data_IF_215276711650
#
_entry.id   IF_215276711650
#
_cell.length_a   1.000
_cell.length_b   1.000
_cell.length_c   1.000
_cell.angle_alpha   90.00
_cell.angle_beta   90.00
_cell.angle_gamma   90.00
#
_symmetry.space_group_name_H-M   'P 1'
#
loop_
_entity.id
_entity.type
_entity.pdbx_description
1 polymer ?
#
# COMPACT_ATOMS: atom_id res chain seq x y z
N UNK A 1 1.63 -8.54 4.36
CA UNK A 1 0.48 -9.57 4.05
C UNK A 1 0.05 -9.49 2.61
N UNK A 2 0.42 -10.63 1.95
CA UNK A 2 -0.06 -10.84 0.48
C UNK A 2 -1.16 -11.00 0.20
N UNK A 3 -2.35 -10.43 -0.05
CA UNK A 3 -3.57 -10.23 -0.77
C UNK A 3 -3.56 -10.91 -2.52
N UNK A 4 -4.34 -12.22 -2.71
CA UNK A 4 -4.21 -12.28 -4.45
C UNK A 4 -5.62 -11.28 -4.50
N UNK A 5 -5.70 -10.80 -5.52
CA UNK A 5 -6.93 -10.19 -6.14
C UNK A 5 -7.63 -11.47 -6.84
N UNK A 6 -8.89 -10.89 -6.48
CA UNK A 6 -9.87 -12.25 -7.32
C UNK A 6 -11.21 -11.96 -7.65
N UNK A 7 -12.08 -12.66 -8.23
CA UNK A 7 -13.35 -11.92 -8.66
C UNK A 7 -13.98 -10.91 -9.47
N UNK A 8 -12.88 -11.01 -10.71
CA UNK A 8 -13.32 -9.83 -11.72
C UNK A 8 -12.69 -10.26 -12.80
N UNK A 9 -13.25 -10.29 -14.17
CA UNK A 9 -12.65 -10.15 -15.36
C UNK A 9 -12.08 -8.93 -16.20
N UNK A 10 -11.13 -9.36 -16.33
CA UNK A 10 -10.27 -7.73 -17.40
C UNK A 10 -9.25 -7.23 -16.23
N UNK A 11 -9.27 -6.01 -16.37
CA UNK A 11 -8.14 -4.91 -15.71
C UNK A 11 -9.33 -4.05 -14.63
N UNK A 12 -8.70 -3.91 -13.77
CA UNK A 12 -9.28 -3.12 -13.18
C UNK A 12 -8.49 -1.88 -12.80
N UNK A 13 -8.67 0.01 -12.70
CA UNK A 13 -7.67 0.59 -12.93
C UNK A 13 -8.06 1.43 -11.23
N UNK A 14 -6.82 1.84 -10.50
CA UNK A 14 -6.86 2.54 -9.14
C UNK A 14 -6.38 3.99 -9.11
N UNK A 15 -6.81 4.53 -9.01
CA UNK A 15 -6.31 6.01 -9.18
C UNK A 15 -6.50 6.41 -7.59
N UNK A 16 -4.68 6.97 -7.12
CA UNK A 16 -4.16 7.44 -5.99
C UNK A 16 -4.13 8.82 -6.50
N UNK A 17 -4.75 9.61 -5.26
CA UNK A 17 -4.39 11.14 -5.40
C UNK A 17 -2.86 11.22 -4.99
N UNK A 18 -1.59 12.13 -5.54
CA UNK A 18 -0.03 12.29 -5.09
C UNK A 18 -0.40 12.94 -3.65
N UNK A 19 -1.56 14.19 -3.77
CA UNK A 19 -1.18 14.96 -2.53
C UNK A 19 -2.72 15.66 -2.62
N UNK A 20 -3.48 15.62 -1.03
CA UNK A 20 -4.71 16.66 -1.54
C UNK A 20 -4.95 17.18 -1.71
N UNK A 21 -3.65 18.22 -2.10
CA UNK A 21 -4.11 19.60 -2.58
C UNK A 21 -3.76 19.95 -4.24
N UNK A 22 -3.28 18.32 -4.74
CA UNK A 22 -2.84 18.30 -6.53
C UNK A 22 -4.00 17.56 -7.10
N UNK A 23 -4.06 18.27 -8.24
CA UNK A 23 -5.11 17.05 -8.81
C UNK A 23 -4.56 15.73 -9.58
N UNK A 24 -3.32 15.75 -9.45
CA UNK A 24 -2.37 15.01 -9.91
C UNK A 24 -2.79 13.34 -9.51
N UNK A 25 -2.96 12.35 -10.09
CA UNK A 25 -3.01 10.77 -9.59
C UNK A 25 -1.89 9.38 -10.11
N UNK A 26 -2.04 9.27 -9.39
CA UNK A 26 -1.26 7.80 -9.69
C UNK A 26 -2.52 6.60 -10.27
N UNK A 27 -2.20 6.45 -11.47
CA UNK A 27 -2.70 4.87 -12.05
C UNK A 27 -1.89 3.56 -12.47
N UNK A 28 -2.63 2.90 -11.25
CA UNK A 28 -2.19 1.44 -11.18
C UNK A 28 -3.42 0.45 -12.11
N UNK A 29 -3.03 -0.50 -12.81
CA UNK A 29 -3.59 -1.34 -13.46
C UNK A 29 -3.66 -2.74 -12.78
N UNK A 30 -4.49 -3.17 -12.19
CA UNK A 30 -4.55 -3.85 -11.59
C UNK A 30 -5.68 -5.76 -12.08
N UNK A 31 -5.01 -6.96 -12.53
CA UNK A 31 -5.28 -7.69 -12.78
C UNK A 31 -5.94 -8.80 -11.80
N UNK A 32 -7.27 -9.48 -12.42
CA UNK A 32 -7.61 -10.98 -11.53
C UNK A 32 -5.99 -12.03 -11.05
N UNK A 33 -6.16 -12.51 -10.09
CA UNK A 33 -4.27 -13.13 -10.17
C UNK A 33 -3.32 -12.30 -9.16
N UNK A 34 -3.38 -10.85 -9.53
CA UNK A 34 -2.39 -10.24 -8.77
C UNK A 34 -2.35 -9.73 -7.81
N UNK A 35 -0.63 -9.78 -7.12
CA UNK A 35 -0.79 -10.03 -5.21
C UNK A 35 -0.27 -8.64 -5.09
N UNK A 36 -0.98 -8.29 -4.37
CA UNK A 36 -1.09 -6.96 -2.96
C UNK A 36 -0.42 -7.33 -2.45
N UNK A 37 0.38 -5.73 -1.16
CA UNK A 37 1.09 -5.85 -0.09
C UNK A 37 0.02 -4.60 1.00
N UNK A 38 -0.38 -5.11 1.54
CA UNK A 38 -0.77 -4.47 2.81
C UNK A 38 -0.14 -4.67 4.18
N UNK A 39 0.19 -3.97 5.14
CA UNK A 39 0.38 -3.71 6.75
C UNK A 39 -0.12 -4.77 7.40
N UNK A 40 0.71 -5.30 7.96
CA UNK A 40 0.09 -6.37 9.03
C UNK A 40 -1.01 -5.57 10.03
N UNK A 41 -0.87 -4.33 10.49
CA UNK A 41 -1.77 -3.45 11.29
C UNK A 41 -3.22 -3.58 10.83
N UNK A 42 -3.22 -3.37 8.46
CA UNK A 42 -4.46 -3.24 8.58
C UNK A 42 -5.11 -4.71 7.88
N UNK A 43 -4.31 -5.40 7.58
CA UNK A 43 -4.92 -6.66 7.73
C UNK A 43 -5.51 -7.34 8.86
N UNK A 44 -5.31 -7.12 10.14
CA UNK A 44 -5.58 -7.40 10.80
C UNK A 44 -7.01 -6.76 11.55
N UNK A 45 -7.63 -5.44 10.93
CA UNK A 45 -8.80 -4.39 11.20
C UNK A 45 -9.33 -5.27 9.65
N UNK A 46 -9.19 -6.00 8.82
CA UNK A 46 -10.03 -6.52 7.30
C UNK A 46 -10.12 -7.77 7.35
N UNK A 47 -9.16 -8.60 8.05
CA UNK A 47 -9.34 -10.06 7.77
C UNK A 47 -10.73 -10.50 7.66
N UNK A 48 -12.07 -9.93 8.34
CA UNK A 48 -13.10 -10.85 8.67
C UNK A 48 -14.66 -10.08 8.01
N UNK A 49 -13.65 -8.69 7.18
CA UNK A 49 -14.89 -7.29 6.88
C UNK A 49 -14.44 -7.10 5.55
N UNK A 50 -15.55 -6.16 4.92
CA UNK A 50 -15.61 -6.05 4.10
C UNK A 50 -14.33 -4.56 3.81
N UNK A 51 -13.44 -4.37 3.16
CA UNK A 51 -12.50 -3.46 3.00
C UNK A 51 -12.57 -2.92 1.88
N UNK A 52 -12.00 -1.60 1.56
CA UNK A 52 -11.53 -0.96 0.29
C UNK A 52 -9.94 -0.59 0.39
N UNK A 53 -10.02 -1.21 -0.76
CA UNK A 53 -8.08 -1.09 -1.19
C UNK A 53 -7.99 0.22 -1.70
N UNK A 54 -7.54 1.41 -1.74
CA UNK A 54 -7.57 2.64 -1.22
C UNK A 54 -7.40 3.13 -3.27
N UNK A 55 -8.03 4.08 -3.64
CA UNK A 55 -8.56 4.31 -4.88
C UNK A 55 -8.54 3.07 -5.80
N UNK A 56 -9.08 1.96 -5.45
CA UNK A 56 -9.57 0.66 -6.37
C UNK A 56 -10.68 0.31 -6.08
N UNK A 57 -10.56 -0.77 -4.93
CA UNK A 57 -12.14 -1.03 -5.28
C UNK A 57 -12.73 -2.07 -3.82
N UNK A 58 -13.75 -2.26 -3.17
CA UNK A 58 -14.17 -3.08 -1.98
C UNK A 58 -13.99 -4.78 -2.37
N UNK A 59 -13.19 -5.29 -1.52
CA UNK A 59 -12.59 -6.81 -1.65
C UNK A 59 -13.20 -7.19 0.18
N UNK A 60 -13.50 -8.92 0.20
CA UNK A 60 -13.35 -9.58 1.04
C UNK A 60 -12.46 -10.85 0.81
N UNK A 61 -11.53 -11.04 2.07
CA UNK A 61 -11.36 -12.40 2.32
C UNK A 61 -11.79 -13.31 1.89
N UNK A 62 -11.75 -14.14 1.08
CA UNK A 62 -12.50 -15.11 0.99
C UNK A 62 -11.92 -16.26 1.44
N UNK A 63 -10.51 -16.70 1.23
CA UNK A 63 -9.60 -17.89 1.75
C UNK A 63 -8.12 -18.11 1.74
N UNK A 64 -7.29 -18.87 2.24
CA UNK A 64 -6.25 -19.03 1.90
C UNK A 64 -5.53 -19.52 1.00
N UNK A 65 -4.34 -19.14 0.28
CA UNK A 65 -3.93 -20.14 -0.78
C UNK A 65 -2.49 -20.09 -0.64
N UNK A 66 -1.76 -20.95 -1.64
CA UNK A 66 -0.36 -20.32 -1.58
C UNK A 66 -0.03 -20.08 -2.85
N UNK A 67 0.98 -18.77 -2.97
CA UNK A 67 1.20 -18.88 -4.34
C UNK A 67 3.28 -18.20 -3.73
N UNK A 68 4.12 -19.04 -5.03
CA UNK A 68 5.51 -19.24 -4.72
C UNK A 68 5.92 -19.99 -2.92
N UNK A 69 5.20 -20.95 -2.63
CA UNK A 69 5.18 -21.37 -1.12
C UNK A 69 5.14 -20.25 -0.55
N UNK A 70 4.41 -19.54 -0.55
CA UNK A 70 4.07 -18.48 0.40
C UNK A 70 2.74 -18.21 0.64
N UNK A 71 2.13 -18.52 2.31
CA UNK A 71 0.69 -18.04 2.40
C UNK A 71 0.15 -16.48 1.98
N UNK A 72 -0.69 -16.77 0.88
CA UNK A 72 -1.53 -15.54 0.19
C UNK A 72 -2.62 -15.72 0.95
N UNK A 73 -3.90 -14.51 0.82
CA UNK A 73 -5.13 -14.17 1.11
C UNK A 73 -5.78 -14.06 -0.18
N UNK A 74 -6.53 -14.73 -0.76
CA UNK A 74 -7.26 -14.48 -1.66
C UNK A 74 -8.17 -13.04 -1.11
N UNK A 75 -8.45 -12.51 -1.67
CA UNK A 75 -9.26 -11.01 -1.77
C UNK A 75 -10.39 -11.36 -3.04
N UNK A 76 -12.04 -11.28 -3.03
CA UNK A 76 -12.34 -11.41 -3.50
C UNK A 76 -13.07 -10.43 -3.96
N UNK A 77 -13.29 -9.57 -5.14
CA UNK A 77 -13.97 -8.13 -5.18
C UNK A 77 -15.87 -8.60 -4.83
N UNK A 78 -15.85 -7.62 -3.99
CA UNK A 78 -17.30 -7.72 -3.37
C UNK A 78 -17.88 -6.56 -4.45
N UNK A 79 -17.34 -5.30 -4.46
CA UNK A 79 -17.87 -4.11 -5.30
C UNK A 79 -17.14 -3.02 -5.94
N UNK A 80 -17.48 -2.52 -6.51
CA UNK A 80 -16.45 -1.46 -7.26
C UNK A 80 -16.83 -0.30 -6.73
N UNK A 81 -18.33 0.32 -6.61
CA UNK A 81 -18.42 1.52 -6.25
C UNK A 81 -18.22 1.98 -4.48
N UNK A 82 -18.22 2.95 -4.77
CA UNK A 82 -17.25 4.17 -3.83
C UNK A 82 -18.55 4.42 -2.62
N UNK A 83 -19.95 4.65 -3.34
CA UNK A 83 -20.82 4.84 -2.02
C UNK A 83 -21.69 3.93 -1.56
N UNK A 84 -21.18 2.28 -1.56
CA UNK A 84 -21.67 1.60 -0.99
C UNK A 84 -20.49 1.24 0.52
N UNK A 85 -18.92 1.80 0.28
CA UNK A 85 -18.30 1.94 1.45
C UNK A 85 -18.64 2.65 2.03
N UNK A 86 -19.22 4.16 1.93
CA UNK A 86 -19.43 5.42 2.72
C UNK A 86 -20.69 4.83 3.32
N UNK A 87 -21.58 3.90 3.10
CA UNK A 87 -22.59 3.60 4.10
C UNK A 87 -22.55 2.59 4.86
N UNK A 88 -20.88 1.46 4.67
CA UNK A 88 -20.74 0.71 5.44
C UNK A 88 -19.45 0.80 6.16
N UNK A 89 -19.08 1.89 6.24
CA UNK A 89 -17.50 2.57 7.33
C UNK A 89 -16.76 1.54 6.91
N UNK A 90 -16.48 0.82 5.88
CA UNK A 90 -15.37 -0.20 5.44
C UNK A 90 -13.81 0.62 5.80
N UNK A 91 -13.28 -0.47 6.22
CA UNK A 91 -12.17 -0.20 6.14
C UNK A 91 -11.37 0.14 5.03
N UNK A 92 -10.39 1.78 4.69
CA UNK A 92 -9.70 1.91 3.71
C UNK A 92 -8.14 1.46 4.14
N UNK A 93 -7.91 0.33 3.47
CA UNK A 93 -6.19 0.46 3.23
C UNK A 93 -5.42 0.66 2.62
N UNK A 94 -3.71 1.13 2.79
CA UNK A 94 -3.66 1.26 1.59
C UNK A 94 -2.71 -0.20 1.44
N UNK A 95 -2.22 -0.11 0.03
CA UNK A 95 -1.48 -1.30 -0.42
C UNK A 95 -0.36 -0.93 -1.80
N UNK A 96 0.64 -2.12 -1.77
CA UNK A 96 1.88 -1.96 -2.82
C UNK A 96 1.42 -3.29 -3.62
N UNK A 97 1.54 -2.75 -5.35
CA UNK A 97 1.37 -4.00 -5.77
C UNK A 97 2.85 -4.52 -6.18
N UNK A 98 2.54 -5.80 -5.91
CA UNK A 98 3.87 -6.52 -6.20
C UNK A 98 4.28 -6.48 -7.79
N UNK A 99 5.39 -6.20 -7.78
CA UNK A 99 6.86 -6.55 -8.95
C UNK A 99 6.48 -4.54 -9.06
N UNK A 100 5.84 -3.96 -8.69
CA UNK A 100 5.94 -2.32 -8.58
C UNK A 100 6.31 -1.59 -7.49
N UNK A 101 7.18 -2.17 -6.69
CA UNK A 101 7.73 -2.11 -4.92
C UNK A 101 9.39 -1.68 -4.66
N UNK A 102 9.78 -1.47 -3.75
CA UNK A 102 11.18 -0.82 -3.61
C UNK A 102 11.28 -1.51 -1.70
N UNK A 103 12.35 -1.72 -1.32
CA UNK A 103 12.18 -2.07 -0.30
C UNK A 103 13.21 -0.52 0.64
N UNK A 104 12.57 -0.06 1.14
CA UNK A 104 12.74 1.30 2.19
C UNK A 104 13.68 0.77 3.39
N UNK A 105 14.30 1.02 3.52
CA UNK A 105 15.13 1.55 5.06
C UNK A 105 14.67 2.96 5.63
N UNK A 106 13.83 3.05 6.51
CA UNK A 106 13.21 3.89 7.32
C UNK A 106 14.15 4.23 8.58
N UNK A 107 15.05 5.37 8.71
CA UNK A 107 15.67 5.35 10.22
C UNK A 107 14.61 6.42 11.19
N UNK A 108 14.35 5.90 12.22
CA UNK A 108 13.58 6.67 13.31
C UNK A 108 14.53 6.60 14.43
N UNK A 109 14.91 8.06 14.61
CA UNK A 109 15.49 8.65 16.04
C UNK A 109 14.26 8.38 17.15
N UNK A 110 14.71 7.58 18.29
CA UNK A 110 13.91 7.28 19.88
C UNK A 110 14.41 7.58 20.77
N UNK A 111 14.64 9.18 20.94
CA UNK A 111 15.69 9.73 22.00
C UNK A 111 16.86 9.57 21.55
N UNK A 112 18.11 8.69 22.33
CA UNK A 112 19.29 8.12 22.12
C UNK A 112 19.38 7.43 21.47
N UNK A 113 18.37 6.20 20.80
CA UNK A 113 18.73 5.49 19.83
C UNK A 113 18.55 5.60 18.55
N UNK A 114 18.69 5.06 18.02
CA UNK A 114 18.36 5.02 16.14
C UNK A 114 17.99 3.58 16.45
N UNK A 115 16.88 3.34 15.68
CA UNK A 115 16.06 2.36 15.08
C UNK A 115 16.15 2.11 13.58
N UNK A 116 16.27 1.21 13.04
CA UNK A 116 15.98 1.01 11.66
C UNK A 116 15.05 0.30 11.29
N UNK A 117 13.77 0.36 10.96
CA UNK A 117 12.93 -0.53 10.00
C UNK A 117 13.19 -0.48 8.34
N UNK A 118 12.44 -1.40 8.16
CA UNK A 118 12.47 -1.95 6.57
C UNK A 118 10.40 -1.51 6.12
N UNK A 119 10.80 -1.22 5.18
CA UNK A 119 8.75 -1.05 4.52
C UNK A 119 9.07 -1.30 2.74
N UNK A 120 7.92 -1.75 2.53
CA UNK A 120 7.42 -1.83 0.97
C UNK A 120 7.05 -0.65 0.80
N UNK A 121 7.64 -0.13 0.06
CA UNK A 121 7.06 1.61 -0.65
C UNK A 121 6.85 1.15 -1.89
N UNK A 122 5.91 1.88 -2.69
CA UNK A 122 5.58 2.20 -4.12
C UNK A 122 7.21 2.61 -4.40
N UNK A 123 7.36 1.85 -6.39
CA UNK A 123 8.12 2.06 -6.70
C UNK A 123 8.66 3.56 -7.16
N UNK A 124 7.52 4.61 -7.51
CA UNK A 124 7.74 5.90 -7.44
C UNK A 124 8.36 6.88 -6.86
N UNK A 125 8.82 6.09 -5.35
CA UNK A 125 9.40 7.42 -4.08
C UNK A 125 11.09 7.43 -5.06
N UNK A 126 11.37 6.13 -5.79
CA UNK A 126 12.40 6.54 -6.40
C UNK A 126 12.40 7.95 -7.05
N UNK A 127 11.83 8.59 -7.59
CA UNK A 127 11.69 9.82 -8.64
C UNK A 127 12.17 10.61 -7.65
N UNK A 128 11.75 10.80 -6.07
CA UNK A 128 12.53 12.08 -5.40
C UNK A 128 13.75 12.32 -5.15
N UNK A 129 13.89 13.94 -4.64
CA UNK A 129 15.41 13.82 -4.73
C UNK A 129 16.21 13.90 -3.39
N UNK A 130 17.20 13.65 -2.96
CA UNK A 130 17.80 13.20 -1.35
C UNK A 130 17.65 14.50 -1.21
N UNK A 131 17.19 15.02 0.16
CA UNK A 131 16.68 16.24 0.90
C UNK A 131 15.22 16.78 0.89
N UNK A 132 14.41 16.09 0.14
CA UNK A 132 13.25 15.72 -0.55
C UNK A 132 12.47 15.12 1.07
N UNK A 133 11.24 16.41 1.83
CA UNK A 133 10.12 16.09 2.22
C UNK A 133 9.25 14.73 1.78
N UNK A 134 8.77 13.79 2.16
CA UNK A 134 7.67 13.05 1.64
C UNK A 134 6.68 13.04 2.45
N UNK A 135 5.56 12.87 2.81
CA UNK A 135 4.77 12.06 3.45
C UNK A 135 4.63 10.23 3.02
N UNK A 136 4.68 9.57 4.22
CA UNK A 136 4.66 8.29 3.69
C UNK A 136 3.02 8.27 4.22
N UNK A 137 2.35 7.72 3.50
CA UNK A 137 0.82 7.50 4.51
C UNK A 137 0.51 6.47 5.43
N UNK A 138 -0.10 6.67 6.50
CA UNK A 138 -0.51 6.57 7.86
C UNK A 138 1.39 5.76 9.16
N UNK A 139 2.52 6.00 7.93
CA UNK A 139 3.59 6.13 8.87
C UNK A 139 3.64 7.89 9.44
N UNK A 140 3.69 8.81 8.15
CA UNK A 140 4.25 10.62 8.51
C UNK A 140 4.84 10.73 7.43
N UNK A 141 6.11 11.89 7.87
CA UNK A 141 6.76 12.61 7.01
C UNK A 141 8.19 12.37 7.45
N UNK A 142 8.55 12.17 6.28
CA UNK A 142 10.13 11.62 6.25
C UNK A 142 11.23 12.52 5.56
N UNK A 143 12.47 12.80 5.22
CA UNK A 143 13.30 13.43 4.68
C UNK A 143 13.81 12.29 3.53
N UNK A 144 13.83 12.62 2.49
CA UNK A 144 14.74 11.66 1.69
C UNK A 144 16.51 11.47 2.31
N UNK A 145 17.34 10.54 2.57
CA UNK A 145 18.40 11.09 2.49
C UNK A 145 19.49 10.58 1.87
N UNK A 146 18.65 9.29 0.90
CA UNK A 146 19.74 8.60 -0.13
C UNK A 146 18.28 8.08 -0.75
N UNK A 147 19.04 8.01 -1.97
CA UNK A 147 18.33 7.15 -3.11
C UNK A 147 19.26 6.81 -4.22
N UNK A 148 18.80 5.10 -4.27
CA UNK A 148 19.51 4.08 -5.40
C UNK A 148 18.58 3.77 -6.19
N UNK A 149 19.00 2.90 -7.12
CA UNK A 149 18.25 2.27 -8.15
C UNK A 149 17.31 1.01 -7.34
N UNK A 150 17.13 0.45 -6.34
CA UNK A 150 15.72 -0.65 -5.91
C UNK A 150 16.19 0.18 -4.38
N UNK A 151 16.52 0.93 -3.92
CA UNK A 151 16.59 1.08 -2.49
C UNK A 151 16.31 2.61 -1.82
N UNK A 152 15.53 2.94 -0.79
CA UNK A 152 15.55 4.27 -0.74
C UNK A 152 15.88 4.42 0.62
N UNK A 153 16.42 5.44 1.56
CA UNK A 153 16.54 5.45 3.23
C UNK A 153 15.91 6.83 3.12
N UNK A 154 15.14 6.65 3.89
CA UNK A 154 14.26 7.98 4.31
C UNK A 154 15.10 8.44 6.50
N UNK A 155 14.88 9.38 6.91
CA UNK A 155 14.85 9.59 8.17
C UNK A 155 13.56 10.68 8.52
N UNK A 156 12.51 10.02 9.30
CA UNK A 156 11.61 9.93 10.03
C UNK A 156 11.48 11.60 10.59
N UNK A 157 10.66 12.36 10.57
CA UNK A 157 10.86 13.55 11.17
C UNK A 157 9.32 13.73 12.49
N UNK A 158 8.19 13.55 12.04
CA UNK A 158 7.26 13.38 12.50
C UNK A 158 5.61 13.23 12.27
N UNK A 159 4.73 12.48 12.76
CA UNK A 159 3.52 12.32 12.16
C UNK A 159 2.13 13.89 11.80
#
# INVERSE_FOLDING_TARGET
VYLQLSGFNGELEASIPIHPSREEKYVYRVKSGDIVMVSRVDFSTIKNVVFRLMGLANFRISHIDVWNDTPVYVAELHSIDYEETRRQSAPIVQWVLWGEFIIGDVIIARGHKIVKKQFYLERRVLSERAGSIIQLYRIGFARVDEVSRDKLTVIYAHE
#
